data_IF_469571911867
#
_entry.id   IF_469571911867
#
_cell.length_a   1.000
_cell.length_b   1.000
_cell.length_c   1.000
_cell.angle_alpha   90.00
_cell.angle_beta   90.00
_cell.angle_gamma   90.00
#
_symmetry.space_group_name_H-M   'P 1'
#
loop_
_entity.id
_entity.type
_entity.pdbx_description
1 polymer ?
#
# COMPACT_ATOMS: atom_id res chain seq x y z
N UNK A 1 17.46 -3.72 15.73
CA UNK A 1 16.69 -2.18 16.38
C UNK A 1 15.39 -2.19 15.41
N UNK A 2 14.40 -1.87 16.45
CA UNK A 2 13.18 -1.62 15.76
C UNK A 2 13.11 0.06 15.39
N UNK A 3 13.21 -0.16 14.03
CA UNK A 3 12.44 1.82 13.79
C UNK A 3 11.45 2.20 13.67
N UNK A 4 11.19 3.32 14.39
CA UNK A 4 9.98 3.88 14.60
C UNK A 4 9.09 4.01 13.27
N UNK A 5 9.25 3.78 11.99
CA UNK A 5 9.02 3.58 10.69
C UNK A 5 8.21 2.70 11.20
N UNK A 6 7.93 1.25 11.59
CA UNK A 6 7.99 0.04 11.88
C UNK A 6 6.51 -0.15 12.33
N UNK A 7 6.08 1.27 13.10
CA UNK A 7 4.70 1.43 13.85
C UNK A 7 3.88 2.29 13.36
N UNK A 8 4.44 2.97 12.30
CA UNK A 8 3.62 3.32 11.41
C UNK A 8 2.33 2.76 10.58
N UNK A 9 1.32 2.99 10.44
CA UNK A 9 0.64 2.76 9.32
C UNK A 9 -0.48 3.77 8.85
N UNK A 10 -0.44 3.33 7.13
CA UNK A 10 -1.08 4.19 6.52
C UNK A 10 -2.57 3.42 6.10
N UNK A 11 -3.54 3.76 5.96
CA UNK A 11 -5.12 3.59 6.35
C UNK A 11 -5.63 4.36 5.10
N UNK A 12 -5.61 3.23 4.06
CA UNK A 12 -6.69 3.85 3.26
C UNK A 12 -8.30 3.26 2.98
N UNK A 13 -8.87 4.16 3.48
CA UNK A 13 -10.43 3.87 3.81
C UNK A 13 -11.27 4.03 2.47
N UNK A 14 -12.33 3.27 1.87
CA UNK A 14 -12.84 2.75 0.64
C UNK A 14 -11.90 3.18 -0.59
N UNK A 15 -11.05 3.19 -0.76
CA UNK A 15 -10.04 3.59 -1.96
C UNK A 15 -10.98 3.07 -3.57
N UNK A 16 -11.09 3.72 -4.44
CA UNK A 16 -11.82 3.67 -5.50
C UNK A 16 -11.39 2.98 -6.20
N UNK A 17 -9.87 3.54 -6.96
CA UNK A 17 -9.35 3.38 -8.04
C UNK A 17 -8.19 2.59 -7.38
N UNK A 18 -8.35 1.11 -7.93
CA UNK A 18 -7.01 -0.26 -7.99
C UNK A 18 -5.22 1.06 -8.08
N UNK A 19 -5.61 1.35 -9.24
CA UNK A 19 -4.20 2.31 -9.17
C UNK A 19 -3.46 3.01 -8.47
N UNK A 20 -4.68 3.66 -7.70
CA UNK A 20 -4.39 4.57 -6.75
C UNK A 20 -3.63 3.58 -5.22
N UNK A 21 -4.27 2.72 -5.28
CA UNK A 21 -3.94 1.94 -4.45
C UNK A 21 -2.19 1.45 -4.52
N UNK A 22 -2.20 1.20 -5.61
CA UNK A 22 -0.81 0.74 -6.17
C UNK A 22 0.35 2.29 -5.66
N UNK A 23 -0.15 3.40 -6.86
CA UNK A 23 0.49 4.67 -5.96
C UNK A 23 1.09 4.91 -4.81
N UNK A 24 -0.18 4.77 -3.88
CA UNK A 24 -0.08 4.90 -2.08
C UNK A 24 1.08 3.68 -1.61
N UNK A 25 1.42 2.45 -2.02
CA UNK A 25 2.35 1.27 -1.86
C UNK A 25 3.41 2.17 -2.35
N UNK A 26 3.67 2.44 -3.81
CA UNK A 26 5.19 3.53 -3.95
C UNK A 26 5.46 4.23 -3.04
N UNK A 27 4.49 4.89 -2.79
CA UNK A 27 4.80 6.50 -1.71
C UNK A 27 5.34 5.73 -0.75
N UNK A 28 4.32 5.16 -0.15
CA UNK A 28 5.39 4.54 1.55
C UNK A 28 6.44 3.77 1.36
N UNK A 29 6.49 2.77 0.69
CA UNK A 29 8.23 2.28 0.26
C UNK A 29 9.15 3.57 -0.24
N UNK A 30 8.77 4.35 -1.29
CA UNK A 30 10.08 5.46 -0.99
C UNK A 30 10.51 6.33 0.20
N UNK A 31 9.01 6.22 1.02
CA UNK A 31 9.86 7.45 2.36
C UNK A 31 10.02 6.24 3.52
N UNK A 32 10.44 5.11 2.88
CA UNK A 32 11.17 4.23 4.18
C UNK A 32 10.11 3.14 5.05
N UNK A 33 9.10 3.32 4.62
CA UNK A 33 7.29 2.93 5.48
C UNK A 33 7.28 1.33 4.79
N UNK A 34 6.49 0.52 5.38
CA UNK A 34 6.21 -0.98 5.15
C UNK A 34 4.54 -1.07 5.07
N UNK A 35 3.92 -0.77 6.18
CA UNK A 35 2.70 -1.00 6.76
C UNK A 35 1.70 0.19 6.15
N UNK A 36 1.14 -1.24 5.24
CA UNK A 36 -0.05 -0.53 3.89
C UNK A 36 -1.70 -1.32 4.80
N UNK A 37 -2.52 -0.60 4.82
CA UNK A 37 -3.53 -1.39 5.38
C UNK A 37 -4.96 -0.82 4.23
N UNK A 38 -5.79 -1.33 4.32
CA UNK A 38 -6.51 -1.12 3.19
C UNK A 38 -8.44 -1.77 4.14
N UNK A 39 -9.30 -0.71 4.15
CA UNK A 39 -10.30 -1.03 4.78
C UNK A 39 -11.44 -1.28 3.11
N UNK A 40 -12.22 -1.84 2.90
CA UNK A 40 -13.07 -2.50 1.90
C UNK A 40 -12.67 -1.68 0.61
N UNK A 41 -11.56 -2.17 -0.08
CA UNK A 41 -10.96 -1.79 -0.76
C UNK A 41 -12.28 -2.48 -2.09
N UNK A 42 -11.63 -1.97 -3.24
CA UNK A 42 -11.79 -2.67 -4.69
C UNK A 42 -10.95 -3.97 -4.92
N UNK A 43 -11.43 -4.38 -5.96
CA UNK A 43 -10.65 -5.45 -6.75
C UNK A 43 -9.61 -5.12 -6.69
N UNK A 44 -8.82 -5.54 -6.66
CA UNK A 44 -7.07 -5.15 -7.02
C UNK A 44 -6.88 -5.75 -8.31
N UNK A 45 -6.75 -4.73 -9.37
CA UNK A 45 -5.93 -5.64 -10.76
C UNK A 45 -4.81 -5.07 -11.26
N UNK A 46 -4.23 -5.54 -12.21
CA UNK A 46 -3.25 -5.45 -13.13
C UNK A 46 -2.87 -4.00 -12.54
N UNK A 47 -3.74 -3.28 -12.33
CA UNK A 47 -3.43 -1.64 -13.02
C UNK A 47 -2.68 -1.07 -11.00
N UNK A 48 -3.08 -1.78 -10.09
CA UNK A 48 -2.69 -1.52 -9.22
C UNK A 48 -0.92 -1.80 -9.00
N UNK A 49 -0.63 -3.45 -9.59
CA UNK A 49 0.77 -3.83 -9.98
C UNK A 49 1.58 -2.76 -10.54
N UNK A 50 0.87 -2.12 -11.92
CA UNK A 50 1.92 -1.60 -12.53
C UNK A 50 2.28 -0.13 -11.89
N UNK A 51 1.30 0.36 -11.16
CA UNK A 51 1.56 1.26 -10.42
C UNK A 51 2.04 1.45 -9.03
N UNK A 52 2.50 0.31 -8.53
CA UNK A 52 3.34 0.02 -7.43
C UNK A 52 4.80 0.30 -7.80
N UNK A 53 5.23 -0.33 -9.46
CA UNK A 53 6.48 -0.53 -9.63
C UNK A 53 7.22 -1.77 -8.58
N UNK A 54 8.37 -0.59 -7.96
CA UNK A 54 9.59 -1.49 -7.00
C UNK A 54 8.55 -1.78 -5.73
N UNK A 55 7.54 -1.50 -5.87
CA UNK A 55 6.87 -1.65 -4.10
C UNK A 55 5.73 -2.70 -3.79
N UNK A 56 5.80 -3.63 -5.00
CA UNK A 56 5.15 -5.02 -4.83
C UNK A 56 4.94 -5.49 -3.76
N UNK A 57 6.17 -5.48 -2.70
CA UNK A 57 6.05 -6.24 -1.59
C UNK A 57 5.30 -4.90 -0.41
N UNK A 58 4.93 -3.92 -0.63
CA UNK A 58 4.15 -3.49 0.35
C UNK A 58 2.78 -3.47 -0.17
N UNK A 59 2.79 -3.51 -1.58
CA UNK A 59 1.03 -3.84 -2.22
C UNK A 59 0.42 -5.49 -1.68
N UNK A 60 1.61 -6.25 -1.81
CA UNK A 60 1.12 -7.70 -1.67
C UNK A 60 0.78 -7.94 0.10
N UNK A 61 1.87 -7.53 0.43
CA UNK A 61 1.41 -7.18 1.82
C UNK A 61 0.70 -6.09 2.69
N UNK A 62 -0.29 -5.97 2.13
CA UNK A 62 -0.95 -4.94 2.44
C UNK A 62 -2.58 -5.74 3.07
N UNK A 63 -2.59 -5.23 4.43
CA UNK A 63 -3.92 -5.43 5.61
C UNK A 63 -5.09 -5.01 4.88
N UNK A 64 -5.96 -6.40 4.80
CA UNK A 64 -7.55 -5.99 4.36
C UNK A 64 -8.37 -5.97 5.10
N UNK A 65 -9.31 -4.75 5.50
CA UNK A 65 -10.00 -5.22 6.88
C UNK A 65 -11.71 -4.96 6.03
#
# INVERSE_FOLDING_TARGET
MKNWKDNIYFILVEPKEPGNIGASARAVKNMGFKNLCLVNPPVLTDEARWFACNALDVLDSAQKY
#
